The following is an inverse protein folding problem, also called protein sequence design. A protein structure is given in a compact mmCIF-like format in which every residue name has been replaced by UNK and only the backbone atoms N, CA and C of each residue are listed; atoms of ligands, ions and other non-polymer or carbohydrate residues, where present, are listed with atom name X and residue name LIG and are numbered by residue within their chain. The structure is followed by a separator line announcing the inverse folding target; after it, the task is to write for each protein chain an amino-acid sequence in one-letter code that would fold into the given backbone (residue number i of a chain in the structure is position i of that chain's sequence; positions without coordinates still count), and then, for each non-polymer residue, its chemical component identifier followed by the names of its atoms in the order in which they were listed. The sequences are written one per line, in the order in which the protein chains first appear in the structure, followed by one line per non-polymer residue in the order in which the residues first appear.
data_IF_531002017190
#
_entry.id   IF_531002017190
#
_cell.length_a   1.000
_cell.length_b   1.000
_cell.length_c   1.000
_cell.angle_alpha   90.00
_cell.angle_beta   90.00
_cell.angle_gamma   90.00
#
_symmetry.space_group_name_H-M   'P 1'
#
loop_
_entity.id
_entity.type
_entity.pdbx_description
1 polymer ?
#
# COMPACT_ATOMS: atom_id res chain seq x y z
N UNK A 1 0.67 -38.34 -9.96
CA UNK A 1 1.54 -37.46 -9.88
C UNK A 1 0.51 -35.69 -9.95
N UNK A 2 0.48 -35.17 -8.61
CA UNK A 2 1.13 -34.35 -7.70
C UNK A 2 1.89 -33.35 -8.65
N UNK A 3 1.92 -31.87 -8.46
CA UNK A 3 0.93 -30.92 -7.78
C UNK A 3 0.98 -29.58 -8.63
N UNK A 4 0.16 -28.36 -8.04
CA UNK A 4 -0.55 -27.85 -7.37
C UNK A 4 -1.14 -26.23 -7.42
N UNK A 5 -1.19 -26.00 -8.52
CA UNK A 5 -1.54 -24.14 -8.76
C UNK A 5 -2.93 -24.21 -8.50
N UNK A 6 -3.86 -24.25 -7.55
CA UNK A 6 -5.04 -24.14 -7.29
C UNK A 6 -5.57 -22.61 -7.35
N UNK A 7 -6.84 -22.15 -8.03
CA UNK A 7 -7.35 -20.88 -8.09
C UNK A 7 -6.38 -20.08 -7.35
N UNK A 8 -5.47 -19.22 -7.41
CA UNK A 8 -5.18 -17.77 -6.86
C UNK A 8 -6.41 -17.62 -6.32
N UNK A 9 -5.82 -17.85 -4.93
CA UNK A 9 -6.88 -17.13 -3.65
C UNK A 9 -6.31 -16.09 -3.78
N UNK A 10 -7.17 -14.99 -4.00
CA UNK A 10 -6.78 -13.91 -3.69
C UNK A 10 -7.00 -13.57 -2.32
N UNK A 11 -5.82 -13.37 -1.86
CA UNK A 11 -5.11 -13.22 -0.70
C UNK A 11 -6.42 -12.43 0.64
N UNK A 12 -7.57 -12.28 1.08
CA UNK A 12 -8.13 -11.62 1.50
C UNK A 12 -7.25 -11.35 3.19
N UNK A 13 -6.05 -10.82 2.98
CA UNK A 13 -5.11 -10.58 4.14
C UNK A 13 -4.33 -9.66 4.19
N UNK A 14 -5.20 -8.50 3.79
CA UNK A 14 -4.58 -6.63 4.80
C UNK A 14 -5.62 -5.77 4.06
N UNK A 15 -7.17 -6.10 4.14
CA UNK A 15 -7.78 -5.43 4.52
C UNK A 15 -8.72 -5.41 6.12
N UNK A 16 -7.93 -4.64 6.27
CA UNK A 16 -8.15 -4.07 7.76
C UNK A 16 -6.57 -3.59 8.89
N UNK A 17 -6.41 -2.56 9.18
CA UNK A 17 -7.47 -1.13 9.09
C UNK A 17 -6.21 -0.33 9.27
N UNK A 18 -4.91 0.29 7.69
CA UNK A 18 -4.51 1.75 8.15
C UNK A 18 -5.67 2.70 7.22
N UNK A 19 -6.92 2.36 7.67
CA UNK A 19 -7.72 3.53 7.36
C UNK A 19 -7.86 4.75 8.86
N UNK A 20 -6.34 4.94 9.56
CA UNK A 20 -6.90 5.57 10.85
C UNK A 20 -6.71 7.01 10.19
N UNK A 21 -7.16 8.03 10.37
CA UNK A 21 -7.27 9.37 9.96
C UNK A 21 -5.82 9.34 10.15
N UNK A 22 -5.39 9.27 11.20
CA UNK A 22 -3.77 9.96 11.46
C UNK A 22 -2.98 9.42 10.23
N UNK A 23 -2.82 8.34 9.29
CA UNK A 23 -1.68 7.32 8.88
C UNK A 23 -2.38 7.96 7.17
N UNK A 24 -3.06 8.93 7.15
CA UNK A 24 -3.42 9.31 5.37
C UNK A 24 -2.47 10.45 5.04
N UNK A 25 -2.02 11.18 5.92
CA UNK A 25 -0.91 11.92 5.99
C UNK A 25 0.18 11.02 5.17
N UNK A 26 0.87 10.07 6.23
CA UNK A 26 2.00 9.18 6.29
C UNK A 26 2.12 8.27 4.84
N UNK A 27 0.77 7.99 4.69
CA UNK A 27 0.57 7.01 3.04
C UNK A 27 0.22 7.91 1.87
N UNK A 28 -0.09 9.06 2.17
CA UNK A 28 0.54 10.48 0.66
C UNK A 28 1.45 10.43 0.62
N UNK A 29 2.73 10.54 1.91
CA UNK A 29 4.08 10.53 1.90
C UNK A 29 4.56 9.38 1.02
N UNK A 30 4.25 8.58 1.33
CA UNK A 30 5.29 7.75 1.33
C UNK A 30 4.88 6.86 -0.57
N UNK A 31 3.69 7.13 -0.94
CA UNK A 31 3.09 7.58 -2.02
C UNK A 31 4.17 7.99 -2.99
N UNK A 32 4.29 9.53 -2.73
CA UNK A 32 4.76 10.54 -3.47
C UNK A 32 6.41 9.96 -3.66
N UNK A 33 6.61 9.55 -2.26
CA UNK A 33 8.38 9.38 -2.33
C UNK A 33 8.88 7.90 -3.13
N UNK A 34 7.53 6.94 -3.67
CA UNK A 34 7.47 5.98 -4.62
C UNK A 34 7.61 6.38 -6.04
N UNK A 35 6.59 7.23 -6.25
CA UNK A 35 6.59 8.19 -7.63
C UNK A 35 7.99 8.62 -7.92
N UNK A 36 8.20 9.52 -6.36
CA UNK A 36 9.65 10.75 -7.29
C UNK A 36 10.75 9.40 -7.20
N UNK A 37 11.33 8.50 -6.65
CA UNK A 37 11.83 7.74 -6.69
C UNK A 37 12.07 6.84 -8.14
N UNK A 38 10.86 6.62 -8.43
CA UNK A 38 10.53 5.84 -9.95
C UNK A 38 11.40 6.85 -11.18
N UNK A 39 10.30 8.04 -11.10
CA UNK A 39 11.14 9.42 -12.11
C UNK A 39 12.26 9.45 -12.35
N UNK A 40 12.62 9.28 -10.66
CA UNK A 40 14.57 10.17 -10.89
C UNK A 40 15.61 8.93 -11.44
N UNK A 41 14.52 7.39 -11.24
CA UNK A 41 15.39 6.11 -11.95
C UNK A 41 15.29 6.40 -13.72
N UNK A 42 14.22 6.71 -13.91
CA UNK A 42 14.39 7.04 -15.03
C UNK A 42 15.07 7.65 -16.04
N UNK A 43 15.40 8.87 -15.56
CA UNK A 43 16.36 9.92 -15.86
C UNK A 43 17.69 9.63 -15.60
N UNK A 44 17.73 8.57 -14.27
CA UNK A 44 19.39 8.89 -14.12
C UNK A 44 19.94 7.08 -14.85
N UNK A 45 20.48 6.73 -15.42
CA UNK A 45 21.34 5.49 -15.82
C UNK A 45 21.59 4.50 -14.51
N UNK A 46 21.90 4.73 -13.60
CA UNK A 46 22.07 4.34 -12.31
C UNK A 46 21.28 4.26 -11.18
N UNK A 47 20.63 3.37 -10.67
CA UNK A 47 19.90 3.28 -9.14
C UNK A 47 20.80 3.17 -8.08
N UNK A 48 20.33 4.33 -7.58
CA UNK A 48 21.02 4.35 -6.15
C UNK A 48 19.91 3.73 -4.75
N UNK A 49 20.47 3.43 -3.61
CA UNK A 49 19.50 3.02 -2.53
C UNK A 49 19.06 4.59 -1.88
N UNK A 50 17.49 4.90 -2.29
CA UNK A 50 16.98 6.29 -1.46
C UNK A 50 16.12 6.27 0.14
N UNK A 51 17.15 7.00 0.82
CA UNK A 51 16.28 6.89 2.02
C UNK A 51 15.13 7.73 1.92
N UNK A 52 14.12 7.28 2.75
CA UNK A 52 12.98 7.39 3.78
C UNK A 52 13.11 8.29 4.51
N UNK A 53 13.20 9.98 4.87
CA UNK A 53 13.36 10.82 5.91
C UNK A 53 11.89 11.25 6.12
N UNK A 54 11.72 11.18 7.21
CA UNK A 54 10.43 11.70 7.54
C UNK A 54 10.88 13.19 8.20
N UNK A 55 10.09 14.08 7.65
CA UNK A 55 10.61 15.55 7.82
C UNK A 55 9.13 16.14 8.37
N UNK A 56 7.98 15.62 8.89
CA UNK A 56 6.90 16.01 9.84
C UNK A 56 6.85 15.04 11.10
N UNK A 57 6.47 15.46 12.00
CA UNK A 57 6.04 14.93 13.29
C UNK A 57 5.31 13.97 13.24
N UNK A 58 4.01 13.71 12.02
CA UNK A 58 3.18 13.16 11.75
C UNK A 58 3.77 11.41 11.00
N UNK A 59 4.95 12.73 10.12
CA UNK A 59 5.74 11.12 9.24
C UNK A 59 6.58 10.81 10.44
N UNK A 60 7.37 11.04 11.23
CA UNK A 60 8.03 10.27 12.08
C UNK A 60 7.38 9.39 13.02
N UNK A 61 6.13 9.71 13.63
CA UNK A 61 5.05 9.02 14.29
C UNK A 61 4.74 8.22 13.49
N UNK A 62 4.34 7.78 12.49
CA UNK A 62 4.15 6.86 11.25
C UNK A 62 5.11 5.92 11.47
N UNK A 63 6.65 5.97 11.58
CA UNK A 63 7.91 5.40 11.29
C UNK A 63 7.83 4.51 12.54
N UNK A 64 7.74 5.23 13.84
CA UNK A 64 7.27 4.22 14.88
C UNK A 64 6.37 3.12 15.12
N UNK A 65 5.09 3.33 14.33
CA UNK A 65 3.74 2.33 14.41
C UNK A 65 4.33 1.26 13.17
N UNK A 66 4.10 0.35 14.14
CA UNK A 66 4.79 -1.45 13.81
C UNK A 66 3.98 -1.72 12.18
N UNK A 67 2.46 -1.29 12.63
CA UNK A 67 1.97 -1.36 10.88
C UNK A 67 1.87 -0.77 9.58
N UNK A 68 2.52 0.38 9.65
CA UNK A 68 3.25 1.23 8.91
C UNK A 68 4.61 0.40 8.61
N UNK A 69 5.96 0.05 9.51
CA UNK A 69 6.47 -1.05 9.22
C UNK A 69 6.56 -1.69 8.62
N UNK A 70 5.34 -2.59 8.88
CA UNK A 70 5.12 -3.67 8.27
C UNK A 70 4.99 -3.48 7.01
N UNK A 71 4.19 -2.27 6.64
CA UNK A 71 3.60 -1.88 5.17
C UNK A 71 4.70 -2.00 4.17
N UNK A 72 5.86 -0.94 4.71
CA UNK A 72 7.24 -1.23 4.65
C UNK A 72 7.66 -2.60 3.74
N UNK A 73 7.99 -2.99 4.80
CA UNK A 73 8.41 -4.22 4.22
C UNK A 73 7.73 -5.17 2.95
N UNK A 74 6.43 -4.88 3.16
CA UNK A 74 5.60 -5.77 2.24
C UNK A 74 5.59 -4.59 1.00
N UNK A 75 5.90 -4.00 0.64
CA UNK A 75 6.50 -2.46 -0.11
C UNK A 75 7.77 -3.52 -1.13
N UNK A 76 9.06 -4.44 -0.12
CA UNK A 76 9.23 -4.10 -0.59
C UNK A 76 11.21 -3.25 0.37
N UNK A 77 10.79 -2.25 0.57
CA UNK A 77 11.77 -1.58 1.35
C UNK A 77 11.91 -2.04 2.59
N UNK A 78 13.53 -1.38 2.84
CA UNK A 78 14.49 -1.96 4.02
C UNK A 78 14.54 -1.25 5.20
N UNK A 79 14.52 -2.01 6.39
CA UNK A 79 14.84 -1.04 7.56
C UNK A 79 16.46 -0.40 7.40
N UNK A 80 16.54 0.54 8.43
CA UNK A 80 18.00 0.67 8.74
C UNK A 80 18.91 -0.89 8.81
N UNK A 81 20.11 -0.92 8.34
CA UNK A 81 20.64 -2.06 8.58
C UNK A 81 21.22 -2.54 9.78
N UNK A 82 21.61 -0.97 11.18
CA UNK A 82 22.71 -0.97 11.70
C UNK A 82 22.53 0.38 12.13
N UNK A 83 23.04 0.51 13.71
CA UNK A 83 23.22 1.64 14.01
C UNK A 83 24.09 2.93 13.27
N UNK A 84 24.54 2.52 12.21
CA UNK A 84 25.21 3.40 11.36
C UNK A 84 23.90 4.30 10.67
N UNK A 85 23.02 3.57 10.27
CA UNK A 85 21.86 3.97 9.30
C UNK A 85 20.40 4.64 10.02
N UNK A 86 19.90 5.31 9.95
CA UNK A 86 18.95 5.77 11.41
C UNK A 86 17.46 5.98 9.84
N UNK A 87 17.46 5.70 8.57
CA UNK A 87 16.35 6.06 8.11
C UNK A 87 16.27 4.28 6.91
N UNK A 88 15.17 4.41 6.76
CA UNK A 88 14.46 3.08 6.02
C UNK A 88 14.83 3.52 4.62
N UNK A 89 15.62 2.45 3.51
CA UNK A 89 15.40 2.90 2.23
C UNK A 89 14.53 2.02 0.87
N UNK A 90 14.29 2.73 -0.26
CA UNK A 90 14.13 2.27 -1.24
C UNK A 90 15.21 1.57 -1.87
N UNK A 91 15.10 0.13 -1.66
CA UNK A 91 16.50 -0.80 -2.52
C UNK A 91 16.43 0.08 -3.95
N UNK A 92 17.91 -0.16 -4.45
CA UNK A 92 17.97 0.04 -5.66
C UNK A 92 18.06 -0.82 -6.67
N UNK A 93 17.69 -2.25 -5.63
CA UNK A 93 16.90 -3.44 -6.79
C UNK A 93 15.43 -3.20 -7.07
N UNK A 94 14.37 -2.29 -6.60
CA UNK A 94 13.18 -2.22 -7.16
C UNK A 94 13.13 -0.94 -8.43
N UNK A 95 12.40 -1.55 -9.46
CA UNK A 95 12.12 -1.15 -10.93
C UNK A 95 11.47 0.14 -10.81
N UNK A 96 11.34 1.42 -11.68
CA UNK A 96 10.41 2.49 -11.78
C UNK A 96 8.99 1.94 -11.98
N UNK A 97 8.88 0.49 -12.59
CA UNK A 97 7.72 0.10 -12.81
C UNK A 97 6.95 -0.42 -11.59
N UNK A 98 7.92 -1.32 -10.55
CA UNK A 98 7.53 -2.02 -9.30
C UNK A 98 7.69 -0.86 -8.32
N UNK A 99 8.27 0.64 -8.36
CA UNK A 99 7.79 1.62 -7.30
C UNK A 99 6.22 2.06 -7.65
N UNK A 100 5.86 1.92 -8.90
CA UNK A 100 4.60 2.85 -9.51
C UNK A 100 3.55 1.91 -8.97
N UNK A 101 3.50 0.80 -9.56
CA UNK A 101 2.61 -0.34 -8.41
C UNK A 101 2.51 0.09 -7.04
N UNK A 102 3.53 0.17 -6.20
CA UNK A 102 3.49 -0.27 -4.76
C UNK A 102 2.72 1.45 -4.90
N UNK A 103 2.88 2.71 -5.22
CA UNK A 103 2.22 3.38 -4.65
C UNK A 103 0.76 3.78 -5.32
N UNK A 104 0.37 3.34 -6.73
CA UNK A 104 -0.69 2.91 -6.98
C UNK A 104 -1.88 1.66 -5.81
N UNK A 105 -0.75 1.05 -5.20
CA UNK A 105 -1.47 0.15 -4.64
C UNK A 105 -1.62 0.66 -2.76
N UNK A 106 -1.16 1.69 -2.54
CA UNK A 106 -1.41 2.73 -1.43
C UNK A 106 -2.64 3.67 -1.74
N UNK A 107 -2.48 3.94 -2.80
CA UNK A 107 -4.19 5.13 -3.11
C UNK A 107 -5.07 4.20 -3.27
N UNK A 108 -5.12 3.12 -3.37
CA UNK A 108 -6.13 2.54 -3.65
C UNK A 108 -6.48 2.26 -2.55
N UNK A 109 -5.63 1.56 -1.33
CA UNK A 109 -6.38 1.47 0.31
C UNK A 109 -6.89 2.78 0.62
N UNK A 110 -6.54 4.31 0.40
CA UNK A 110 -6.93 5.05 0.71
C UNK A 110 -8.22 6.07 0.04
N UNK A 111 -8.62 5.31 -0.86
CA UNK A 111 -9.81 5.27 -1.66
C UNK A 111 -10.99 4.46 -1.06
N UNK A 112 -12.32 4.92 -0.77
CA UNK A 112 -13.03 4.05 0.10
C UNK A 112 -14.15 3.83 -0.96
N UNK A 113 -13.84 3.68 -2.63
CA UNK A 113 -14.99 3.35 -3.24
C UNK A 113 -14.86 2.15 -4.07
N UNK A 114 -13.97 1.22 -3.59
CA UNK A 114 -14.41 -0.34 -3.29
C UNK A 114 -15.30 -0.96 -2.32
N UNK A 115 -16.41 -0.65 -2.26
CA UNK A 115 -17.25 -1.18 -1.80
C UNK A 115 -18.23 -1.77 -3.34
N UNK A 116 -18.82 -2.80 -3.47
CA UNK A 116 -19.57 -3.20 -4.70
C UNK A 116 -21.00 -2.63 -4.05
N UNK A 117 -21.61 -0.89 -4.10
CA UNK A 117 -22.53 -1.06 -3.67
C UNK A 117 -23.47 -0.98 -5.29
N UNK A 118 -24.11 -2.39 -5.11
CA UNK A 118 -24.79 -2.71 -6.46
C UNK A 118 -25.16 -4.52 -6.17
N UNK A 119 -26.01 -4.72 -5.06
CA UNK A 119 -26.68 -5.74 -5.28
C UNK A 119 -28.40 -4.98 -5.48
N UNK A 120 -28.70 -5.87 -6.45
CA UNK A 120 -30.34 -5.06 -7.02
C UNK A 120 -30.85 -5.89 -6.27
N UNK A 121 -32.13 -5.03 -5.35
CA UNK A 121 -33.45 -5.51 -5.05
C UNK A 121 -34.19 -6.75 -5.73
N UNK A 122 -34.27 -8.15 -5.00
CA UNK A 122 -35.10 -8.47 -5.79
C UNK A 122 -36.70 -7.75 -5.57
N UNK A 123 -37.17 -7.98 -6.91
CA UNK A 123 -38.67 -7.40 -6.70
C UNK A 123 -39.90 -8.02 -6.30
N UNK A 124 -40.07 -7.24 -5.38
CA UNK A 124 -41.14 -7.42 -4.26
C UNK A 124 -42.01 -8.25 -4.93
N UNK A 125 -42.55 -9.62 -4.82
CA UNK A 125 -43.29 -10.43 -5.12
C UNK A 125 -44.59 -9.57 -3.91
N UNK A 126 -46.01 -9.50 -5.16
CA UNK A 126 -47.09 -9.44 -4.99
C UNK A 126 -47.57 -9.96 -3.48
N UNK A 127 -47.35 -9.37 -2.73
CA UNK A 127 -48.36 -9.33 -1.44
C UNK A 127 -50.21 -9.37 -1.68
N UNK A 128 -50.45 -10.37 -1.84
CA UNK A 128 -52.17 -10.23 -2.15
C UNK A 128 -52.69 -10.15 -0.55
N UNK A 129 -53.79 -9.31 -0.20
CA UNK A 129 -54.72 -9.95 1.17
C UNK A 129 -55.67 -10.79 0.97
N UNK A 130 -55.72 -11.75 1.16
CA UNK A 130 -56.85 -12.02 1.55
C UNK A 130 -58.00 -11.48 2.80
N UNK A 131 -58.99 -11.86 2.32
CA UNK A 131 -60.10 -11.54 3.34
C UNK A 131 -60.99 -10.61 3.16
#
# INVERSE_FOLDING_TARGET
WAWPWGPVLCHPILCHPLLCPGLAGPLQWLENCLRRAAEDREEEGVCHPVPLVPLSEENEEAMEDSGFRRLLCQLGLRPPANEQESFWRIPAALSPQQLRLSAASIAQRCHPAQCPQGLPEPPQSAQEPAA
#
